data_IF_293422408037
#
_entry.id   IF_293422408037
#
_cell.length_a   1.000
_cell.length_b   1.000
_cell.length_c   1.000
_cell.angle_alpha   90.00
_cell.angle_beta   90.00
_cell.angle_gamma   90.00
#
_symmetry.space_group_name_H-M   'P 1'
#
loop_
_entity.id
_entity.type
_entity.pdbx_description
1 polymer ?
#
# COMPACT_ATOMS: atom_id res chain seq x y z
N UNK A 1 17.07 -5.25 5.16
CA UNK A 1 15.70 -5.61 5.35
C UNK A 1 14.38 -4.54 4.87
N UNK A 2 13.53 -4.91 4.37
CA UNK A 2 12.65 -4.29 3.95
C UNK A 2 12.11 -3.96 5.75
N UNK A 3 11.74 -2.22 5.93
CA UNK A 3 10.80 -1.92 6.98
C UNK A 3 9.46 -1.19 6.39
N UNK A 4 8.76 -1.15 7.52
CA UNK A 4 7.37 -0.18 7.40
C UNK A 4 7.79 0.99 6.68
N UNK A 5 8.50 1.98 6.73
CA UNK A 5 8.43 2.71 6.23
C UNK A 5 8.71 2.93 4.64
N UNK A 6 9.43 1.55 4.19
CA UNK A 6 9.34 1.73 2.89
C UNK A 6 8.12 1.20 1.85
N UNK A 7 7.41 0.06 3.04
CA UNK A 7 5.96 0.09 2.16
C UNK A 7 5.18 1.11 1.95
N UNK A 8 4.96 1.91 3.43
CA UNK A 8 4.71 3.11 3.14
C UNK A 8 4.62 4.42 2.61
N UNK A 9 6.10 4.36 2.35
CA UNK A 9 6.38 5.43 1.07
C UNK A 9 5.71 4.80 -0.30
N UNK A 10 6.18 3.16 -0.76
CA UNK A 10 5.11 3.19 -2.13
C UNK A 10 3.33 3.04 -1.75
N UNK A 11 2.60 2.75 -0.72
CA UNK A 11 1.49 2.93 -0.37
C UNK A 11 0.95 4.62 -0.79
N UNK A 12 1.84 5.56 -0.14
CA UNK A 12 1.32 6.68 -0.21
C UNK A 12 1.77 6.96 -1.59
N UNK A 13 3.04 7.03 -2.23
CA UNK A 13 3.34 7.07 -3.52
C UNK A 13 1.77 6.79 -5.00
N UNK A 14 1.62 5.53 -4.12
CA UNK A 14 0.29 4.86 -5.22
C UNK A 14 -0.84 6.02 -5.14
N UNK A 15 -1.50 6.04 -3.66
CA UNK A 15 -2.50 7.15 -3.35
C UNK A 15 -1.95 8.55 -3.93
N UNK A 16 -0.89 8.75 -4.06
CA UNK A 16 -0.48 10.45 -4.60
C UNK A 16 -0.89 10.14 -6.42
N UNK A 17 -0.26 9.17 -6.65
CA UNK A 17 -0.83 8.67 -8.40
C UNK A 17 -2.25 8.21 -8.71
N UNK A 18 -3.55 8.40 -7.37
CA UNK A 18 -4.83 8.35 -7.51
C UNK A 18 -5.05 6.92 -7.66
N UNK A 19 -4.76 6.20 -7.31
CA UNK A 19 -4.87 4.89 -6.92
C UNK A 19 -6.42 4.79 -6.11
N UNK A 20 -7.16 4.00 -6.33
CA UNK A 20 -8.61 3.88 -5.74
C UNK A 20 -8.53 2.89 -4.93
N UNK A 21 -8.00 2.01 -4.90
CA UNK A 21 -7.80 0.93 -3.88
C UNK A 21 -6.32 0.14 -3.57
N UNK A 22 -5.53 0.06 -2.39
CA UNK A 22 -4.31 -0.83 -2.61
C UNK A 22 -4.50 -1.15 -1.74
N UNK A 23 -3.88 -2.56 -1.51
CA UNK A 23 -3.66 -3.86 -1.12
C UNK A 23 -2.10 -4.10 -0.68
N UNK A 24 -2.16 -5.09 0.59
CA UNK A 24 -0.21 -5.61 1.09
C UNK A 24 -0.98 -6.83 1.42
N UNK A 25 0.11 -7.57 0.67
CA UNK A 25 -0.20 -9.45 0.83
C UNK A 25 -1.74 -9.72 0.55
N UNK A 26 -2.39 -9.16 -0.32
CA UNK A 26 -3.85 -8.99 -1.07
C UNK A 26 -4.62 -9.17 0.60
N UNK A 27 -4.53 -7.89 1.23
CA UNK A 27 -5.01 -7.46 2.51
C UNK A 27 -5.59 -5.83 1.73
N UNK A 28 -6.73 -5.73 1.77
CA UNK A 28 -7.42 -3.78 1.72
C UNK A 28 -6.64 -3.23 2.86
N UNK A 29 -6.17 -1.89 2.71
CA UNK A 29 -5.38 -1.05 3.26
C UNK A 29 -6.48 0.37 2.37
N UNK A 30 -6.67 0.88 4.22
CA UNK A 30 -7.24 1.71 4.04
C UNK A 30 -6.45 3.15 4.82
N UNK A 31 -7.01 4.74 4.79
CA UNK A 31 -6.00 5.36 5.75
C UNK A 31 -6.02 5.75 6.87
N UNK A 32 -6.72 4.45 7.53
CA UNK A 32 -6.78 4.31 9.01
C UNK A 32 -6.06 2.69 9.06
N UNK A 33 -5.88 2.22 7.73
CA UNK A 33 -4.86 0.70 8.62
C UNK A 33 -3.63 1.50 9.01
N UNK A 34 -3.01 0.44 10.30
CA UNK A 34 -1.43 0.70 10.60
C UNK A 34 -0.90 -0.41 9.44
N UNK A 35 0.06 -0.25 9.00
CA UNK A 35 1.08 -1.24 8.68
C UNK A 35 2.49 -1.00 10.35
N UNK A 36 2.81 -1.97 10.59
CA UNK A 36 3.33 -2.06 11.87
C UNK A 36 4.80 -3.09 11.83
N UNK A 37 6.05 -2.71 11.70
CA UNK A 37 6.71 -3.81 11.79
C UNK A 37 7.14 -4.71 13.42
N UNK A 38 7.45 -6.09 13.32
CA UNK A 38 7.53 -6.52 14.06
C UNK A 38 8.78 -7.65 13.96
N UNK A 39 9.64 -7.30 14.90
CA UNK A 39 10.93 -8.21 14.15
C UNK A 39 11.26 -7.90 13.00
N UNK A 40 11.42 -9.14 11.92
CA UNK A 40 11.89 -9.30 10.48
C UNK A 40 10.54 -9.32 10.01
N UNK A 41 9.21 -9.09 10.24
CA UNK A 41 7.65 -9.54 9.74
C UNK A 41 7.05 -7.97 10.05
N UNK A 42 5.82 -8.10 8.95
CA UNK A 42 5.29 -7.03 8.93
C UNK A 42 3.77 -7.23 9.72
N UNK A 43 3.27 -6.61 10.85
CA UNK A 43 2.08 -6.95 11.48
C UNK A 43 0.63 -6.36 10.66
N UNK A 44 -0.25 -6.42 9.95
CA UNK A 44 -1.08 -6.01 9.22
C UNK A 44 -2.42 -6.88 9.65
N UNK A 45 -3.49 -5.79 10.32
CA UNK A 45 -4.96 -6.33 10.33
C UNK A 45 -4.77 -7.70 11.71
N UNK A 46 -3.42 -7.66 12.53
CA UNK A 46 -3.45 -8.46 13.75
C UNK A 46 -2.66 -9.65 12.88
N UNK A 47 -2.68 -10.02 11.62
CA UNK A 47 -1.60 -10.84 11.27
C UNK A 47 -0.44 -10.61 11.15
N UNK A 48 0.51 -11.11 11.06
CA UNK A 48 1.98 -11.50 10.63
C UNK A 48 2.24 -11.95 8.99
N UNK A 49 3.07 -11.32 8.44
CA UNK A 49 3.70 -11.49 7.31
C UNK A 49 5.16 -10.94 7.07
N UNK A 50 5.86 -12.52 6.05
CA UNK A 50 7.24 -11.90 5.90
C UNK A 50 7.55 -11.94 4.57
N UNK A 51 8.44 -11.18 4.20
CA UNK A 51 9.10 -10.71 2.53
C UNK A 51 8.83 -12.52 1.68
N UNK A 52 9.16 -12.38 0.48
CA UNK A 52 8.38 -11.39 0.10
C UNK A 52 7.23 -10.32 0.19
N UNK A 53 7.08 -8.95 0.66
CA UNK A 53 5.61 -8.40 0.15
C UNK A 53 4.87 -8.04 -0.72
N UNK A 54 4.08 -8.24 -1.28
CA UNK A 54 3.40 -7.39 -2.69
C UNK A 54 1.99 -7.01 -2.30
N UNK A 55 2.30 -5.64 -3.16
CA UNK A 55 1.65 -4.49 -3.31
C UNK A 55 0.77 -4.36 -4.16
N UNK A 56 -0.70 -4.42 -4.21
CA UNK A 56 -1.34 -4.33 -5.25
C UNK A 56 -2.05 -3.03 -5.11
N UNK A 57 -2.26 -2.35 -6.63
CA UNK A 57 -2.78 -0.99 -6.28
C UNK A 57 -3.80 -1.04 -7.80
N UNK A 58 -5.44 -0.25 -7.64
CA UNK A 58 -6.36 -0.65 -8.69
C UNK A 58 -6.22 1.10 -9.36
N UNK A 59 -5.72 1.36 -10.22
CA UNK A 59 -6.14 2.74 -10.68
C UNK A 59 -5.37 2.94 -12.07
N UNK A 60 -5.34 4.00 -12.70
CA UNK A 60 -4.57 4.44 -14.24
C UNK A 60 -3.12 3.58 -13.52
N UNK A 61 -2.46 2.46 -14.50
CA UNK A 61 -1.10 2.24 -14.36
C UNK A 61 -0.50 3.05 -15.01
N UNK A 62 -0.40 3.86 -15.65
CA UNK A 62 0.70 4.64 -16.02
C UNK A 62 0.73 5.87 -14.98
N UNK A 63 -0.14 6.52 -14.72
CA UNK A 63 -0.31 7.84 -13.39
C UNK A 63 0.60 7.14 -12.39
N UNK A 64 -0.18 5.58 -11.71
CA UNK A 64 0.65 4.77 -10.29
C UNK A 64 2.27 4.99 -11.08
N UNK A 65 2.92 4.28 -11.74
CA UNK A 65 3.56 4.04 -12.29
C UNK A 65 4.65 5.13 -12.27
N UNK A 66 4.49 6.46 -12.69
CA UNK A 66 4.91 7.77 -12.33
C UNK A 66 4.75 8.21 -11.42
N UNK A 67 3.73 8.08 -10.98
CA UNK A 67 3.80 8.13 -9.10
C UNK A 67 4.76 7.85 -8.24
N UNK A 68 5.08 6.49 -8.50
CA UNK A 68 6.26 5.92 -7.94
C UNK A 68 7.64 6.08 -8.25
N UNK A 69 7.83 6.47 -9.42
CA UNK A 69 9.36 6.74 -10.12
C UNK A 69 9.71 8.16 -9.52
N UNK A 70 8.81 9.03 -9.66
CA UNK A 70 8.85 10.27 -9.04
C UNK A 70 8.69 10.58 -7.49
N UNK A 71 8.59 9.37 -6.51
CA UNK A 71 8.54 9.43 -5.45
C UNK A 71 9.86 9.64 -4.69
N UNK A 72 10.41 10.56 -4.06
CA UNK A 72 12.07 10.60 -3.49
C UNK A 72 11.86 9.41 -2.50
N UNK A 73 11.11 8.85 -2.04
CA UNK A 73 11.67 8.20 -0.63
C UNK A 73 11.57 6.52 -1.48
N UNK A 74 10.45 6.41 -2.27
CA UNK A 74 10.29 5.05 -3.47
C UNK A 74 11.73 5.36 -4.00
N UNK A 75 12.48 5.88 -4.56
CA UNK A 75 13.86 6.49 -5.31
C UNK A 75 14.63 5.89 -4.30
N UNK A 76 14.67 6.13 -3.07
CA UNK A 76 15.92 5.83 -1.88
C UNK A 76 15.59 3.97 -1.76
N UNK A 77 14.60 3.69 -1.86
CA UNK A 77 14.33 2.22 -1.79
C UNK A 77 14.82 1.47 -2.44
N UNK A 78 14.42 1.98 -3.78
CA UNK A 78 15.11 1.42 -5.24
C UNK A 78 16.58 1.10 -5.42
N UNK A 79 17.08 2.72 -4.86
CA UNK A 79 18.91 2.51 -4.87
C UNK A 79 19.40 1.96 -3.91
N UNK A 80 18.69 1.67 -2.32
CA UNK A 80 19.00 0.46 -1.66
C UNK A 80 18.50 -1.41 -2.00
N UNK A 81 17.59 -1.39 -2.69
CA UNK A 81 17.20 -2.73 -3.16
C UNK A 81 18.35 -2.85 -4.26
N UNK A 82 19.07 -2.26 -5.31
CA UNK A 82 19.95 -2.46 -6.64
C UNK A 82 21.34 -2.46 -5.55
N UNK A 83 21.54 -1.81 -4.33
CA UNK A 83 23.04 -2.40 -3.49
C UNK A 83 23.38 -3.28 -2.82
N UNK A 84 21.68 -3.61 -2.19
CA UNK A 84 21.93 -4.67 -1.42
C UNK A 84 21.59 -6.45 -2.48
N UNK A 85 21.08 -5.64 -3.81
CA UNK A 85 20.92 -6.75 -4.73
C UNK A 85 19.56 -7.96 -4.36
N UNK A 86 18.40 -7.22 -3.72
CA UNK A 86 17.35 -7.55 -3.26
C UNK A 86 16.22 -7.67 -4.72
N UNK A 87 15.30 -7.81 -4.27
CA UNK A 87 14.35 -7.78 -5.39
C UNK A 87 13.20 -6.73 -5.21
N UNK A 88 13.37 -6.00 -6.44
CA UNK A 88 12.00 -4.78 -6.28
C UNK A 88 11.28 -5.04 -7.81
N UNK A 89 10.16 -4.99 -8.10
CA UNK A 89 9.41 -5.57 -9.26
C UNK A 89 8.09 -4.77 -9.20
N UNK A 90 7.91 -3.95 -10.35
CA UNK A 90 6.42 -3.67 -10.96
C UNK A 90 6.02 -4.08 -12.04
N UNK A 91 5.15 -4.93 -11.86
CA UNK A 91 4.17 -5.24 -13.34
C UNK A 91 2.89 -4.78 -13.65
N UNK A 92 2.14 -4.59 -14.58
CA UNK A 92 0.94 -4.41 -14.63
C UNK A 92 0.27 -5.46 -14.61
N UNK A 93 -1.34 -5.59 -14.17
CA UNK A 93 -2.05 -6.55 -14.22
C UNK A 93 -3.63 -5.65 -15.01
N UNK A 94 -4.06 -6.91 -16.00
CA UNK A 94 -4.91 -6.03 -16.68
C UNK A 94 -6.49 -6.22 -15.93
N UNK A 95 -6.69 -7.39 -15.29
CA UNK A 95 -7.47 -7.53 -13.94
C UNK A 95 -7.12 -7.68 -12.95
N UNK A 96 -7.48 -6.77 -11.87
CA UNK A 96 -6.53 -6.78 -10.29
C UNK A 96 -8.03 -6.67 -9.79
N UNK A 97 -8.15 -7.55 -8.91
CA UNK A 97 -9.18 -7.50 -7.79
C UNK A 97 -8.83 -7.88 -6.38
N UNK A 98 -8.91 -6.51 -5.36
CA UNK A 98 -8.63 -6.79 -4.07
C UNK A 98 -9.75 -6.67 -3.21
N UNK A 99 -9.81 -7.77 -2.19
CA UNK A 99 -10.83 -8.02 -1.03
C UNK A 99 -11.62 -6.90 -0.48
N UNK A 100 -12.87 -6.60 0.02
CA UNK A 100 -13.12 -6.01 0.49
C UNK A 100 -12.31 -5.41 1.81
N UNK A 101 -12.12 -4.08 2.53
CA UNK A 101 -11.78 -3.88 3.76
C UNK A 101 -12.82 -4.96 4.83
N UNK A 102 -12.03 -5.25 5.59
CA UNK A 102 -12.64 -6.12 6.74
C UNK A 102 -12.47 -5.63 8.68
N UNK A 103 -12.02 -4.52 8.34
CA UNK A 103 -11.83 -3.61 9.43
C UNK A 103 -13.28 -3.07 9.58
N UNK A 104 -13.18 -2.27 10.97
CA UNK A 104 -14.64 -1.43 11.51
C UNK A 104 -14.55 -0.20 10.78
N UNK A 105 -15.09 0.25 10.01
CA UNK A 105 -15.82 1.79 9.94
C UNK A 105 -16.42 2.46 10.46
N UNK A 106 -17.09 1.79 11.62
CA UNK A 106 -18.08 2.16 11.71
C UNK A 106 -17.79 3.08 12.95
N UNK A 107 -18.33 4.23 12.64
CA UNK A 107 -18.49 6.05 13.36
C UNK A 107 -19.36 5.31 14.34
N UNK A 108 -18.61 5.61 16.23
CA UNK A 108 -19.57 5.76 17.09
C UNK A 108 -20.17 7.01 17.87
N UNK A 109 -19.96 7.86 17.04
CA UNK A 109 -20.53 9.35 17.93
C UNK A 109 -20.67 10.42 16.66
N UNK A 110 -20.40 9.98 15.74
CA UNK A 110 -20.33 10.78 14.36
C UNK A 110 -21.47 9.63 13.19
N UNK A 111 -22.53 11.04 12.42
CA UNK A 111 -23.31 10.51 11.41
C UNK A 111 -23.33 10.93 10.50
N UNK A 112 -23.58 10.73 8.98
CA UNK A 112 -23.45 11.34 7.70
C UNK A 112 -24.63 12.31 8.28
N UNK A 113 -24.01 13.84 7.53
CA UNK A 113 -25.00 14.69 7.32
C UNK A 113 -26.34 14.24 6.61
N UNK A 114 -26.94 15.12 6.47
CA UNK A 114 -28.08 14.38 5.74
C UNK A 114 -28.07 14.95 4.18
N UNK A 115 -28.22 14.46 3.13
CA UNK A 115 -27.63 15.20 1.72
C UNK A 115 -28.71 16.21 1.32
N UNK A 116 -28.21 17.44 1.17
CA UNK A 116 -28.92 18.47 0.96
C UNK A 116 -29.53 18.30 -0.76
N UNK A 117 -30.49 17.68 -0.93
CA UNK A 117 -30.88 17.63 -2.57
C UNK A 117 -30.88 19.06 -3.53
#
# INVERSE_FOLDING_TARGET
>A
VIHEQDLQAVINALWAGGAEAVGVNSQRVVATTAIRCVGNTLLLHGRVYSPPYVIEAVGDAVALRDALQRDPAVERLTRAVQQFQVGFTVADAADLRLPPYEGSAALRSARPAEATG
#
